data_IF_303275749123
#
_entry.id   IF_303275749123
#
_cell.length_a   1.000
_cell.length_b   1.000
_cell.length_c   1.000
_cell.angle_alpha   90.00
_cell.angle_beta   90.00
_cell.angle_gamma   90.00
#
_symmetry.space_group_name_H-M   'P 1'
#
loop_
_entity.id
_entity.type
_entity.pdbx_description
1 polymer ?
#
# COMPACT_ATOMS: atom_id res chain seq x y z
N UNK A 1 2.45 -4.98 -24.13
CA UNK A 1 0.87 -4.39 -24.71
C UNK A 1 0.53 -5.48 -24.90
N UNK A 2 -1.03 -4.78 -23.79
CA UNK A 2 -2.21 -5.36 -23.55
C UNK A 2 -3.38 -5.69 -25.05
N UNK A 3 -3.48 -6.51 -25.15
CA UNK A 3 -4.16 -6.89 -26.60
C UNK A 3 -5.66 -6.36 -26.24
N UNK A 4 -6.10 -6.29 -27.29
CA UNK A 4 -7.65 -5.33 -27.27
C UNK A 4 -8.54 -5.93 -27.35
N UNK A 5 -8.80 -5.87 -25.88
CA UNK A 5 -10.31 -6.68 -25.76
C UNK A 5 -10.97 -5.45 -25.43
N UNK A 6 -12.13 -5.87 -26.64
CA UNK A 6 -13.26 -4.93 -26.67
C UNK A 6 -13.71 -3.68 -25.74
N UNK A 7 -13.48 -2.71 -25.87
CA UNK A 7 -13.74 -1.70 -24.77
C UNK A 7 -15.64 -1.37 -25.04
N UNK A 8 -16.16 -2.33 -24.44
CA UNK A 8 -17.83 -2.00 -24.44
C UNK A 8 -18.39 -2.42 -23.40
N UNK A 9 -18.03 -3.30 -22.45
CA UNK A 9 -18.83 -3.67 -21.08
C UNK A 9 -17.88 -3.14 -19.92
N UNK A 10 -18.63 -2.46 -19.36
CA UNK A 10 -18.53 -2.02 -17.53
C UNK A 10 -17.51 -2.93 -17.21
N UNK A 11 -16.46 -2.91 -16.84
CA UNK A 11 -15.54 -3.57 -15.63
C UNK A 11 -16.03 -3.58 -14.22
N UNK A 12 -16.59 -4.62 -13.99
CA UNK A 12 -17.32 -4.63 -12.41
C UNK A 12 -15.86 -5.03 -11.45
N UNK A 13 -15.56 -5.86 -12.12
CA UNK A 13 -14.20 -6.16 -10.94
C UNK A 13 -13.22 -5.07 -11.09
N UNK A 14 -12.90 -4.36 -11.92
CA UNK A 14 -12.16 -3.08 -11.60
C UNK A 14 -12.61 -2.58 -10.45
N UNK A 15 -13.91 -2.04 -10.90
CA UNK A 15 -14.95 -1.06 -10.04
C UNK A 15 -14.87 -1.37 -8.41
N UNK A 16 -15.37 -2.89 -8.54
CA UNK A 16 -15.67 -3.75 -6.98
C UNK A 16 -14.35 -3.46 -6.63
N UNK A 17 -13.01 -3.85 -6.99
CA UNK A 17 -11.45 -3.51 -6.46
C UNK A 17 -11.33 -2.52 -6.04
N UNK A 18 -11.23 -1.04 -7.05
CA UNK A 18 -11.05 -0.15 -6.46
C UNK A 18 -12.28 1.18 -5.79
N UNK A 19 -13.47 0.65 -5.33
CA UNK A 19 -14.24 1.21 -4.78
C UNK A 19 -13.96 0.37 -3.29
N UNK A 20 -13.83 -0.33 -2.79
CA UNK A 20 -13.72 -1.33 -1.85
C UNK A 20 -11.97 -0.42 -1.11
N UNK A 21 -11.01 -0.75 -1.72
CA UNK A 21 -9.79 0.42 -2.09
C UNK A 21 -10.04 1.10 -1.56
N UNK A 22 -10.63 2.56 -2.36
CA UNK A 22 -10.73 4.00 -1.91
C UNK A 22 -11.52 3.93 -0.57
N UNK A 23 -12.41 3.31 -0.35
CA UNK A 23 -13.78 3.18 0.94
C UNK A 23 -13.06 2.74 2.11
N UNK A 24 -11.75 2.06 1.89
CA UNK A 24 -10.87 1.18 3.01
C UNK A 24 -10.14 2.31 3.27
N UNK A 25 -9.43 3.13 2.18
CA UNK A 25 -8.42 4.01 2.66
C UNK A 25 -9.06 5.08 3.28
N UNK A 26 -10.07 5.56 2.83
CA UNK A 26 -11.21 7.25 3.00
C UNK A 26 -11.29 6.78 4.67
N UNK A 27 -12.07 5.34 4.92
CA UNK A 27 -12.29 5.13 6.61
C UNK A 27 -10.99 5.39 7.30
N UNK A 28 -9.82 4.98 6.89
CA UNK A 28 -8.86 5.05 7.61
C UNK A 28 -8.30 6.24 8.17
N UNK A 29 -8.58 7.26 6.86
CA UNK A 29 -8.21 8.68 6.76
C UNK A 29 -8.88 9.59 8.05
N UNK A 30 -10.43 9.15 7.63
CA UNK A 30 -11.66 9.37 9.13
C UNK A 30 -10.95 8.88 10.43
N UNK A 31 -10.57 8.09 11.19
CA UNK A 31 -9.93 7.68 12.18
C UNK A 31 -8.80 8.55 12.41
N UNK A 32 -8.33 8.21 11.91
CA UNK A 32 -6.71 9.17 11.59
C UNK A 32 -7.25 10.70 12.43
N UNK A 33 -8.20 11.22 11.41
CA UNK A 33 -8.32 12.43 12.20
C UNK A 33 -9.64 12.79 13.38
N UNK A 34 -10.28 11.81 13.75
CA UNK A 34 -10.57 11.59 15.20
C UNK A 34 -10.16 11.61 16.00
N UNK A 35 -8.55 10.41 15.85
CA UNK A 35 -7.90 10.15 16.66
C UNK A 35 -6.77 11.47 16.98
N UNK A 36 -6.52 11.99 16.08
CA UNK A 36 -5.70 13.67 16.29
C UNK A 36 -7.09 14.65 17.04
N UNK A 37 -7.88 14.61 16.40
CA UNK A 37 -9.09 15.80 17.29
C UNK A 37 -9.44 15.35 18.25
N UNK A 38 -9.31 14.03 19.10
CA UNK A 38 -9.34 14.43 20.47
C UNK A 38 -8.23 14.70 20.90
N UNK A 39 -7.34 14.71 20.64
CA UNK A 39 -6.41 15.85 20.95
C UNK A 39 -6.70 17.22 22.22
N UNK A 40 -8.04 17.63 21.68
CA UNK A 40 -8.86 19.05 22.07
C UNK A 40 -8.59 20.29 21.06
N UNK A 41 -8.87 21.16 21.62
CA UNK A 41 -9.04 22.85 21.20
C UNK A 41 -8.92 23.03 19.57
N UNK A 42 -8.09 23.10 19.31
CA UNK A 42 -8.21 23.63 17.44
C UNK A 42 -7.35 22.31 16.96
N UNK A 43 -7.54 21.31 17.52
CA UNK A 43 -6.79 19.92 17.23
C UNK A 43 -7.37 19.62 15.97
N UNK A 44 -8.59 19.58 16.14
CA UNK A 44 -10.05 18.74 14.94
C UNK A 44 -10.17 19.44 13.43
N UNK A 45 -10.11 20.68 13.95
CA UNK A 45 -10.11 21.39 12.71
C UNK A 45 -8.74 21.47 12.41
N UNK A 46 -7.10 21.18 12.63
CA UNK A 46 -6.42 21.07 12.41
C UNK A 46 -5.94 19.63 11.19
N UNK A 47 -6.52 18.93 11.99
CA UNK A 47 -6.63 17.40 11.50
C UNK A 47 -7.64 17.06 10.15
N UNK A 48 -8.83 17.74 10.17
CA UNK A 48 -9.28 18.14 9.16
C UNK A 48 -8.89 18.57 8.00
N UNK A 49 -8.32 20.27 7.98
CA UNK A 49 -7.82 20.86 7.46
C UNK A 49 -6.29 20.03 6.49
N UNK A 50 -5.68 19.40 7.70
CA UNK A 50 -4.71 18.46 6.83
C UNK A 50 -4.70 17.36 6.31
N UNK A 51 -6.00 16.78 6.47
CA UNK A 51 -6.57 15.53 5.53
C UNK A 51 -6.83 15.69 4.46
N UNK A 52 -7.54 17.12 4.08
CA UNK A 52 -8.23 17.42 2.91
C UNK A 52 -6.89 17.58 2.07
N UNK A 53 -6.03 18.69 2.77
CA UNK A 53 -4.70 19.51 1.99
C UNK A 53 -4.16 17.99 1.61
N UNK A 54 -3.63 16.87 2.53
CA UNK A 54 -3.34 15.36 1.91
C UNK A 54 -4.07 15.01 1.28
N UNK A 55 -5.36 14.98 0.97
CA UNK A 55 -6.52 14.26 -0.27
C UNK A 55 -5.91 14.79 -1.52
N UNK A 56 -6.08 16.55 -1.59
CA UNK A 56 -5.67 17.33 -2.28
C UNK A 56 -4.39 16.88 -3.11
N UNK A 57 -2.90 17.15 -2.71
CA UNK A 57 -1.99 16.49 -2.73
C UNK A 57 -1.66 15.35 -3.29
N UNK A 58 -2.49 14.34 -2.71
CA UNK A 58 -2.18 12.97 -3.29
C UNK A 58 -2.44 12.54 -4.57
N UNK A 59 -4.06 13.43 -5.00
CA UNK A 59 -4.85 13.65 -6.04
C UNK A 59 -3.84 13.96 -7.24
N UNK A 60 -3.12 15.64 -6.67
CA UNK A 60 -2.39 16.11 -7.67
C UNK A 60 -1.42 15.26 -7.79
N UNK A 61 -0.16 14.52 -6.69
CA UNK A 61 1.32 13.69 -7.03
C UNK A 61 0.26 12.57 -8.35
N UNK A 62 -0.65 12.06 -8.14
CA UNK A 62 -1.50 10.67 -8.74
C UNK A 62 -1.26 11.04 -10.55
N UNK A 63 -2.37 12.18 -10.20
CA UNK A 63 -2.77 12.65 -11.92
C UNK A 63 -1.14 13.04 -12.41
N UNK A 64 -0.20 13.85 -11.59
CA UNK A 64 1.42 14.02 -12.59
C UNK A 64 2.21 12.62 -12.51
N UNK A 65 1.95 11.69 -11.73
CA UNK A 65 2.68 10.27 -11.13
C UNK A 65 2.82 9.35 -12.03
N UNK A 66 0.81 9.73 -13.00
CA UNK A 66 0.03 8.54 -13.69
C UNK A 66 1.01 7.97 -14.68
N UNK A 67 1.49 8.37 -15.35
CA UNK A 67 2.35 7.84 -17.06
C UNK A 67 3.37 6.66 -15.96
N UNK A 68 4.55 7.77 -15.18
CA UNK A 68 5.17 6.60 -14.73
C UNK A 68 5.27 5.41 -13.98
N UNK A 69 4.05 5.43 -13.59
CA UNK A 69 3.73 4.14 -12.36
C UNK A 69 2.54 3.58 -13.28
N UNK A 70 2.00 3.41 -14.96
CA UNK A 70 2.24 2.55 -15.61
C UNK A 70 3.15 1.73 -15.91
N UNK A 71 4.09 2.65 -15.98
CA UNK A 71 5.47 1.77 -16.55
C UNK A 71 6.34 0.91 -15.52
N UNK A 72 5.92 0.73 -14.29
CA UNK A 72 6.54 -0.04 -12.99
C UNK A 72 6.09 -1.08 -13.29
N UNK A 73 6.73 -2.35 -13.18
CA UNK A 73 6.25 -3.94 -13.11
C UNK A 73 5.45 -4.23 -11.95
N UNK A 74 4.35 -4.90 -12.13
CA UNK A 74 3.17 -5.18 -11.11
C UNK A 74 3.53 -5.59 -10.25
N UNK A 75 4.63 -6.95 -10.15
CA UNK A 75 5.76 -7.51 -8.93
C UNK A 75 6.52 -6.42 -7.99
N UNK A 76 6.98 -5.65 -9.01
CA UNK A 76 7.62 -4.64 -7.94
C UNK A 76 6.92 -4.13 -7.20
N UNK A 77 5.67 -3.42 -7.18
CA UNK A 77 4.40 -2.42 -6.80
C UNK A 77 3.98 -3.61 -5.99
N UNK A 78 3.34 -4.77 -6.03
CA UNK A 78 3.04 -5.86 -5.12
C UNK A 78 4.06 -6.15 -3.63
N UNK A 79 5.47 -6.17 -4.25
CA UNK A 79 6.60 -6.15 -3.09
C UNK A 79 6.48 -5.10 -2.34
N UNK A 80 6.78 -3.72 -2.92
CA UNK A 80 7.62 -2.65 -2.70
C UNK A 80 5.98 -2.42 -1.37
N UNK A 81 4.83 -1.70 -2.28
CA UNK A 81 3.82 -1.23 -1.62
C UNK A 81 3.32 -2.23 -0.21
N UNK A 82 3.16 -3.94 -0.40
CA UNK A 82 3.19 -4.88 0.10
C UNK A 82 4.32 -4.22 1.49
N UNK A 83 5.24 -4.55 1.06
CA UNK A 83 6.25 -4.25 2.63
C UNK A 83 6.17 -3.29 3.26
N UNK A 84 5.37 -1.69 2.22
CA UNK A 84 5.42 -1.11 3.00
C UNK A 84 4.16 -0.89 4.40
N UNK A 85 3.14 -1.41 3.61
CA UNK A 85 1.60 -1.54 4.50
C UNK A 85 1.92 -2.20 5.70
N UNK A 86 2.82 -3.57 5.38
CA UNK A 86 2.70 -4.51 6.61
C UNK A 86 3.44 -3.48 7.60
N UNK A 87 4.43 -2.73 6.88
CA UNK A 87 5.55 -1.80 7.79
C UNK A 87 4.70 -0.88 8.89
N UNK A 88 3.98 -0.27 7.86
CA UNK A 88 3.00 0.74 9.14
C UNK A 88 2.18 -0.10 10.10
N UNK A 89 1.28 -1.20 9.40
CA UNK A 89 0.59 -1.62 10.46
C UNK A 89 1.31 -2.42 11.30
N UNK A 90 2.54 -3.17 11.26
CA UNK A 90 3.07 -3.72 12.45
C UNK A 90 3.58 -2.07 13.32
N UNK A 91 4.22 -1.47 13.09
CA UNK A 91 4.44 0.12 13.58
C UNK A 91 3.56 0.52 14.37
N UNK A 92 1.79 1.00 14.16
CA UNK A 92 0.91 1.07 14.83
C UNK A 92 0.12 -0.16 15.47
N UNK A 93 -0.01 -1.03 14.80
CA UNK A 93 -0.19 -1.63 16.02
C UNK A 93 0.22 -2.29 17.16
N UNK A 94 1.53 -1.96 17.12
CA UNK A 94 2.47 -2.25 18.63
C UNK A 94 2.00 -0.60 19.17
N UNK A 95 2.19 0.30 18.69
CA UNK A 95 1.58 1.48 19.43
C UNK A 95 0.50 1.61 19.90
N UNK A 96 -0.29 1.16 19.69
CA UNK A 96 -2.13 0.69 19.85
C UNK A 96 -2.20 -0.24 21.18
N UNK A 97 -0.83 -1.13 21.02
CA UNK A 97 -1.05 -2.13 22.45
C UNK A 97 -0.08 -1.46 23.50
N UNK A 98 0.36 0.02 23.33
CA UNK A 98 0.86 0.57 24.30
C UNK A 98 2.65 0.53 24.39
N UNK A 99 3.09 -0.69 23.67
CA UNK A 99 4.46 -0.60 23.59
C UNK A 99 5.12 0.43 22.84
N UNK A 100 6.56 0.85 23.32
CA UNK A 100 7.40 1.79 22.99
C UNK A 100 8.49 1.07 21.49
N UNK A 101 8.03 1.46 20.58
CA UNK A 101 9.02 1.60 19.72
C UNK A 101 10.52 1.51 20.02
N UNK A 102 11.74 1.04 19.70
CA UNK A 102 13.21 1.63 19.64
C UNK A 102 13.15 2.48 18.36
N UNK A 103 13.41 4.19 18.96
CA UNK A 103 13.41 5.08 17.39
C UNK A 103 12.27 5.40 16.53
N UNK A 104 11.01 5.44 17.88
CA UNK A 104 9.80 5.30 17.65
C UNK A 104 9.51 5.53 16.17
N UNK A 105 9.17 6.11 15.12
CA UNK A 105 8.96 6.39 13.25
C UNK A 105 10.29 6.12 12.94
N UNK A 106 11.29 5.79 13.30
CA UNK A 106 12.65 6.07 12.47
C UNK A 106 12.76 4.63 12.59
N UNK A 107 12.26 3.69 13.25
CA UNK A 107 11.77 2.03 12.79
C UNK A 107 11.29 1.75 12.01
N UNK A 108 10.12 2.41 11.46
CA UNK A 108 9.62 2.39 9.85
C UNK A 108 10.69 1.75 8.61
N UNK A 109 11.25 2.17 8.79
CA UNK A 109 12.50 2.29 7.53
C UNK A 109 12.86 0.57 7.42
N UNK A 110 13.75 0.16 8.75
CA UNK A 110 13.83 -0.59 9.89
C UNK A 110 13.16 -1.93 8.93
N UNK A 111 11.85 -1.31 9.46
CA UNK A 111 10.73 -2.87 9.55
C UNK A 111 10.39 -2.87 7.86
N UNK A 112 10.36 -2.19 7.39
CA UNK A 112 10.55 -2.11 5.46
C UNK A 112 11.30 -3.25 4.89
N UNK A 113 12.97 -2.61 5.72
CA UNK A 113 14.23 -3.29 5.35
C UNK A 113 14.02 -4.67 5.28
N UNK A 114 13.56 -5.39 6.94
CA UNK A 114 13.35 -6.35 7.20
C UNK A 114 12.22 -7.37 6.45
N UNK A 115 10.86 -6.76 5.90
CA UNK A 115 10.01 -7.33 5.09
C UNK A 115 10.63 -7.29 4.07
N UNK A 116 11.37 -6.76 3.28
CA UNK A 116 12.02 -6.57 2.03
C UNK A 116 12.59 -7.95 2.05
N UNK A 117 13.18 -7.82 2.90
CA UNK A 117 14.62 -8.52 3.35
C UNK A 117 14.12 -10.53 3.14
N UNK A 118 12.79 -10.85 4.07
CA UNK A 118 12.03 -11.54 4.55
C UNK A 118 11.42 -11.96 2.81
N UNK A 119 10.92 -11.15 2.12
CA UNK A 119 10.42 -11.58 0.66
C UNK A 119 11.21 -11.94 -0.07
N UNK A 120 12.27 -11.58 -0.11
CA UNK A 120 13.14 -11.68 -0.88
C UNK A 120 14.08 -13.19 -0.99
N UNK A 121 14.19 -13.36 0.19
CA UNK A 121 14.44 -14.53 1.47
C UNK A 121 13.62 -15.91 0.42
N UNK A 122 12.10 -15.07 1.08
CA UNK A 122 11.39 -16.53 0.65
C UNK A 122 11.13 -16.71 -0.95
N UNK A 123 11.61 -15.65 -1.67
CA UNK A 123 11.43 -15.71 -2.92
C UNK A 123 12.39 -16.72 -3.55
N UNK A 124 13.80 -16.46 -3.47
CA UNK A 124 14.77 -17.18 -3.57
C UNK A 124 14.67 -18.90 -3.11
N UNK A 125 14.14 -18.76 -1.93
CA UNK A 125 13.82 -20.66 -1.56
C UNK A 125 12.72 -21.08 -2.62
N UNK A 126 11.77 -20.38 -2.89
CA UNK A 126 10.78 -20.91 -3.39
C UNK A 126 11.28 -21.08 -4.85
N UNK A 127 12.05 -21.08 -5.33
CA UNK A 127 12.94 -20.56 -6.94
C UNK A 127 14.13 -22.31 -5.98
N UNK A 128 14.81 -22.00 -5.00
CA UNK A 128 15.43 -23.19 -5.28
C UNK A 128 14.77 -24.43 -4.63
N UNK A 129 12.68 -24.14 -4.41
CA UNK A 129 12.49 -25.90 -3.98
C UNK A 129 11.56 -26.21 -5.16
N UNK A 130 11.63 -25.53 -6.89
CA UNK A 130 10.74 -25.59 -7.72
C UNK A 130 11.53 -26.88 -8.38
N UNK A 131 10.91 -27.60 -9.30
CA UNK A 131 11.82 -28.47 -9.82
C UNK A 131 11.51 -27.94 -11.63
N UNK A 132 12.25 -27.81 -12.17
CA UNK A 132 12.76 -27.37 -13.67
C UNK A 132 11.46 -27.32 -14.59
N UNK A 133 10.23 -28.46 -14.11
CA UNK A 133 9.05 -28.23 -15.35
C UNK A 133 8.69 -27.56 -15.20
N UNK A 134 7.89 -26.83 -13.85
CA UNK A 134 6.76 -25.91 -13.23
C UNK A 134 7.08 -24.16 -13.59
N UNK A 135 8.66 -23.92 -14.61
CA UNK A 135 8.62 -22.96 -15.11
C UNK A 135 7.94 -22.82 -16.62
N UNK A 136 7.63 -23.76 -16.70
CA UNK A 136 7.18 -24.43 -18.16
C UNK A 136 5.76 -23.64 -18.18
N UNK A 137 4.88 -23.91 -17.10
CA UNK A 137 3.31 -23.92 -16.79
C UNK A 137 3.09 -22.43 -16.36
N UNK A 138 4.02 -21.39 -15.85
CA UNK A 138 3.88 -20.54 -14.99
C UNK A 138 4.12 -19.21 -16.44
N UNK A 139 4.68 -19.48 -17.60
CA UNK A 139 5.30 -18.88 -18.38
C UNK A 139 3.75 -18.64 -19.43
N UNK A 140 2.98 -19.71 -19.43
CA UNK A 140 2.10 -20.26 -20.55
C UNK A 140 0.53 -19.65 -20.01
N UNK A 141 0.29 -19.03 -19.31
CA UNK A 141 -0.60 -19.01 -18.13
C UNK A 141 -0.38 -17.09 -18.38
#
# INVERSE_FOLDING_TARGET
RAQGLQRKKFDWIGFLVTYKAVLLEGTEVAFIVIAFGAAGGTALTAATVGAIAAGLLVIAVGAALRQPLTMVPENWLKFGVGAMLCSFGVFWFAEALGMAWPGDALSIPLIVVAFLAASWLAVRMLKAILPQGAEVEARNV
#
